data_IF_024041270758
#
_entry.id   IF_024041270758
#
_cell.length_a   1.000
_cell.length_b   1.000
_cell.length_c   1.000
_cell.angle_alpha   90.00
_cell.angle_beta   90.00
_cell.angle_gamma   90.00
#
_symmetry.space_group_name_H-M   'P 1'
#
loop_
_entity.id
_entity.type
_entity.pdbx_description
1 polymer ?
#
# COMPACT_ATOMS: atom_id res chain seq x y z
N UNK A 1 -36.91 -28.96 3.29
CA UNK A 1 -36.02 -28.56 3.72
C UNK A 1 -35.16 -28.18 2.26
N UNK A 2 -34.45 -27.43 1.77
CA UNK A 2 -33.83 -26.44 2.21
C UNK A 2 -32.37 -27.19 2.23
N UNK A 3 -31.83 -27.38 0.71
CA UNK A 3 -30.21 -27.77 0.17
C UNK A 3 -30.60 -26.63 -1.05
N UNK A 4 -29.79 -25.08 -1.14
CA UNK A 4 -29.88 -24.64 -1.92
C UNK A 4 -28.62 -23.86 -2.45
N UNK A 5 -27.61 -24.29 -1.63
CA UNK A 5 -26.08 -24.19 -1.64
C UNK A 5 -25.68 -25.68 -2.09
N UNK A 6 -24.98 -25.60 -3.57
CA UNK A 6 -24.07 -26.36 -4.04
C UNK A 6 -22.64 -25.58 -3.88
N UNK A 7 -21.44 -26.37 -3.67
CA UNK A 7 -20.40 -26.04 -3.68
C UNK A 7 -19.57 -26.15 -4.82
N UNK A 8 -18.78 -25.97 -5.17
CA UNK A 8 -17.89 -26.33 -6.72
C UNK A 8 -16.71 -26.66 -5.72
N UNK A 9 -16.48 -28.11 -5.74
CA UNK A 9 -14.78 -28.56 -5.34
C UNK A 9 -13.97 -28.00 -5.76
N UNK A 10 -14.02 -27.65 -7.12
CA UNK A 10 -12.45 -27.36 -7.39
C UNK A 10 -12.32 -25.74 -7.17
N UNK A 11 -13.26 -25.08 -7.43
CA UNK A 11 -13.40 -23.32 -6.48
C UNK A 11 -13.24 -23.51 -5.32
N UNK A 12 -13.82 -24.62 -4.49
CA UNK A 12 -13.20 -24.39 -3.47
C UNK A 12 -11.65 -24.77 -2.64
N UNK A 13 -11.40 -26.25 -3.36
CA UNK A 13 -10.03 -26.30 -3.39
C UNK A 13 -9.05 -25.31 -3.78
N UNK A 14 -9.22 -24.69 -4.91
CA UNK A 14 -8.70 -23.02 -5.01
C UNK A 14 -8.62 -22.10 -4.11
N UNK A 15 -9.94 -21.74 -3.65
CA UNK A 15 -9.86 -20.94 -2.31
C UNK A 15 -9.35 -21.79 -1.36
N UNK A 16 -9.17 -23.02 -0.33
CA UNK A 16 -8.32 -23.23 0.39
C UNK A 16 -6.94 -23.43 0.54
N UNK A 17 -6.55 -23.66 -0.90
CA UNK A 17 -4.92 -23.47 -1.31
C UNK A 17 -4.17 -22.09 -1.70
N UNK A 18 -5.34 -20.76 -2.05
CA UNK A 18 -4.76 -19.79 -2.08
C UNK A 18 -5.13 -19.35 -0.61
N UNK A 19 -5.80 -19.75 0.26
CA UNK A 19 -6.07 -19.38 1.54
C UNK A 19 -4.93 -19.65 2.33
N UNK A 20 -4.09 -21.07 2.22
CA UNK A 20 -2.97 -21.89 2.68
C UNK A 20 -1.65 -20.87 2.51
N UNK A 21 -1.64 -20.37 1.20
CA UNK A 21 -0.85 -19.67 1.09
C UNK A 21 -0.72 -17.91 1.76
N UNK A 22 -1.58 -17.32 2.08
CA UNK A 22 -1.72 -16.48 2.22
C UNK A 22 -1.20 -16.92 3.65
N UNK A 23 -1.57 -17.37 4.54
CA UNK A 23 -1.33 -17.87 5.88
C UNK A 23 0.03 -18.33 6.28
N UNK A 24 0.81 -18.80 5.44
CA UNK A 24 2.16 -19.28 5.17
C UNK A 24 2.90 -18.33 4.50
N UNK A 25 2.63 -17.06 3.84
CA UNK A 25 3.45 -16.37 2.79
C UNK A 25 3.59 -15.24 3.81
N UNK A 26 4.92 -15.47 4.02
CA UNK A 26 5.25 -13.27 4.75
C UNK A 26 4.98 -12.91 4.47
N UNK A 27 4.94 -11.50 5.54
CA UNK A 27 4.57 -10.15 4.94
C UNK A 27 5.46 -9.50 4.27
N UNK A 28 6.85 -9.73 3.74
CA UNK A 28 7.42 -9.30 2.85
C UNK A 28 8.26 -10.50 1.92
N UNK A 29 8.58 -10.15 0.75
CA UNK A 29 9.31 -11.18 0.00
C UNK A 29 10.21 -10.11 -1.20
N UNK A 30 11.47 -10.46 -1.43
CA UNK A 30 12.39 -9.90 -1.84
C UNK A 30 12.07 -8.50 -2.18
N UNK A 31 12.67 -7.37 -1.16
CA UNK A 31 12.45 -6.67 -0.88
C UNK A 31 10.94 -5.92 -0.89
N UNK A 32 10.18 -6.06 -1.45
CA UNK A 32 8.39 -6.22 -1.55
C UNK A 32 7.94 -6.26 -0.26
N UNK A 33 7.36 -5.56 0.15
CA UNK A 33 6.26 -5.63 1.29
C UNK A 33 4.81 -5.58 0.92
N UNK A 34 3.99 -6.31 1.76
CA UNK A 34 2.55 -6.54 2.21
C UNK A 34 2.24 -7.53 0.52
N UNK A 35 3.09 -8.28 0.68
CA UNK A 35 3.42 -10.12 -0.14
C UNK A 35 1.88 -10.75 0.04
N UNK A 36 1.46 -10.82 1.11
CA UNK A 36 0.54 -11.64 1.88
C UNK A 36 -0.68 -10.97 1.31
N UNK A 37 -1.01 -9.53 1.72
CA UNK A 37 -2.16 -9.21 1.34
C UNK A 37 -2.65 -9.20 -0.45
N UNK A 38 -1.64 -9.28 -1.12
CA UNK A 38 -2.41 -9.41 -2.76
C UNK A 38 -2.94 -10.42 -2.67
N UNK A 39 -2.92 -11.69 -2.01
CA UNK A 39 -3.41 -12.58 -1.99
C UNK A 39 -5.16 -12.47 -1.56
N UNK A 40 -5.66 -11.26 -1.43
CA UNK A 40 -6.54 -11.12 -0.55
C UNK A 40 -7.84 -11.06 -1.62
N UNK A 41 -7.73 -10.34 -2.68
CA UNK A 41 -8.25 -10.32 -3.85
C UNK A 41 -8.70 -11.58 -4.15
N UNK A 42 -7.81 -12.39 -4.54
CA UNK A 42 -7.67 -13.51 -5.67
C UNK A 42 -8.36 -14.41 -4.12
N UNK A 43 -8.35 -14.46 -3.17
CA UNK A 43 -9.17 -15.19 -2.10
C UNK A 43 -10.64 -14.94 -2.03
N UNK A 44 -11.10 -13.75 -2.20
CA UNK A 44 -12.26 -13.21 -2.13
C UNK A 44 -13.04 -13.53 -3.48
N UNK A 45 -12.63 -13.26 -4.83
CA UNK A 45 -13.05 -13.72 -6.22
C UNK A 45 -13.34 -15.37 -5.90
N UNK A 46 -12.62 -16.51 -5.75
CA UNK A 46 -12.23 -17.70 -5.98
C UNK A 46 -13.66 -18.20 -4.59
N UNK A 47 -13.20 -17.97 -3.55
CA UNK A 47 -14.08 -17.92 -2.29
C UNK A 47 -16.05 -17.40 -3.00
N UNK A 48 -16.17 -16.28 -3.92
CA UNK A 48 -17.48 -16.17 -4.77
C UNK A 48 -17.80 -16.95 -5.57
N UNK A 49 -16.50 -17.18 -6.20
CA UNK A 49 -16.73 -18.28 -7.52
C UNK A 49 -17.26 -19.93 -7.01
N UNK A 50 -16.63 -20.51 -5.89
CA UNK A 50 -16.67 -21.48 -5.08
C UNK A 50 -18.27 -21.99 -4.34
N UNK A 51 -19.35 -20.53 -4.70
CA UNK A 51 -20.43 -20.27 -4.20
C UNK A 51 -21.12 -20.77 -5.38
N UNK A 52 -21.12 -22.32 -6.05
CA UNK A 52 -22.30 -22.69 -6.95
C UNK A 52 -23.12 -21.66 -7.17
N UNK A 53 -23.66 -20.85 -8.00
CA UNK A 53 -25.17 -19.39 -8.20
C UNK A 53 -25.66 -20.91 -9.26
N UNK A 54 -26.04 -21.50 -8.51
CA UNK A 54 -27.04 -22.96 -9.17
C UNK A 54 -27.63 -22.04 -9.65
N UNK A 55 -28.13 -22.48 -11.04
CA UNK A 55 -29.05 -21.95 -11.98
C UNK A 55 -30.47 -21.70 -11.06
N UNK A 56 -31.12 -22.76 -10.20
CA UNK A 56 -31.93 -23.09 -9.33
C UNK A 56 -32.18 -22.07 -8.54
N UNK A 57 -30.92 -21.07 -8.38
CA UNK A 57 -30.92 -19.83 -7.15
C UNK A 57 -32.35 -19.33 -7.93
N UNK A 58 -33.21 -19.13 -7.06
CA UNK A 58 -34.66 -17.70 -7.84
C UNK A 58 -34.14 -16.93 -7.76
N UNK A 59 -34.70 -15.89 -8.89
CA UNK A 59 -34.42 -14.53 -9.60
C UNK A 59 -34.13 -13.82 -8.30
N UNK A 60 -34.55 -13.78 -6.84
CA UNK A 60 -35.03 -13.10 -5.61
C UNK A 60 -34.09 -13.75 -4.83
N UNK A 61 -33.11 -14.66 -4.47
CA UNK A 61 -31.58 -15.35 -4.28
C UNK A 61 -30.70 -14.34 -4.95
N UNK A 62 -30.67 -14.24 -6.04
CA UNK A 62 -29.79 -13.86 -7.20
C UNK A 62 -29.59 -11.87 -6.89
N UNK A 63 -31.16 -11.62 -6.89
CA UNK A 63 -31.14 -10.35 -6.52
C UNK A 63 -30.72 -9.44 -5.47
N UNK A 64 -30.96 -10.43 -4.26
CA UNK A 64 -30.25 -10.05 -3.23
C UNK A 64 -29.14 -9.91 -2.84
N UNK A 65 -28.77 -10.99 -3.27
CA UNK A 65 -27.03 -11.44 -3.29
C UNK A 65 -25.95 -10.13 -3.67
N UNK A 66 -26.90 -9.70 -5.27
CA UNK A 66 -26.22 -8.82 -5.94
C UNK A 66 -26.45 -7.39 -5.77
N UNK A 67 -27.55 -7.26 -5.00
CA UNK A 67 -27.74 -6.20 -3.92
C UNK A 67 -26.76 -6.20 -2.80
N UNK A 68 -26.55 -7.08 -2.63
CA UNK A 68 -25.82 -7.19 -0.86
C UNK A 68 -24.33 -6.54 -1.41
N UNK A 69 -23.85 -7.26 -2.42
CA UNK A 69 -22.41 -7.13 -3.08
C UNK A 69 -22.43 -6.00 -3.49
N UNK A 70 -23.19 -5.11 -4.23
CA UNK A 70 -23.31 -3.88 -4.57
C UNK A 70 -23.25 -2.82 -3.59
N UNK A 71 -24.15 -3.05 -2.72
CA UNK A 71 -24.11 -2.10 -1.37
C UNK A 71 -23.03 -2.33 -0.90
N UNK A 72 -22.25 -3.43 -0.10
CA UNK A 72 -20.81 -3.51 0.63
C UNK A 72 -19.82 -2.89 -0.53
N UNK A 73 -19.60 -2.85 -1.51
CA UNK A 73 -19.37 -1.93 -2.96
C UNK A 73 -18.87 -1.10 -2.68
N UNK A 74 -20.55 -0.18 -2.76
CA UNK A 74 -20.54 1.17 -2.31
C UNK A 74 -20.07 1.47 -1.03
N UNK A 75 -20.49 0.93 0.26
CA UNK A 75 -20.01 1.49 1.11
C UNK A 75 -17.93 1.09 1.14
N UNK A 76 -17.67 0.20 0.67
CA UNK A 76 -15.94 0.29 0.24
C UNK A 76 -15.70 1.18 -0.37
N UNK A 77 -16.26 1.78 -1.24
CA UNK A 77 -15.76 3.25 -2.23
C UNK A 77 -16.07 4.44 -1.26
N UNK A 78 -16.98 4.47 -0.52
CA UNK A 78 -17.36 5.63 -0.18
C UNK A 78 -16.60 5.63 1.04
N UNK A 79 -16.05 4.67 2.25
CA UNK A 79 -15.18 4.47 2.94
C UNK A 79 -13.69 5.31 2.67
N UNK A 80 -13.90 4.54 1.11
CA UNK A 80 -12.31 4.61 0.44
C UNK A 80 -11.92 5.93 0.22
N UNK A 81 -13.27 6.91 0.08
CA UNK A 81 -13.25 8.37 -0.85
C UNK A 81 -13.07 8.93 0.19
N UNK A 82 -13.93 9.12 1.47
CA UNK A 82 -13.71 9.77 2.70
C UNK A 82 -12.25 9.86 3.46
N UNK A 83 -11.66 8.62 3.18
CA UNK A 83 -10.18 8.88 3.27
C UNK A 83 -9.68 9.58 2.80
N UNK A 84 -9.32 9.25 1.18
CA UNK A 84 -8.77 9.94 0.32
C UNK A 84 -8.73 11.77 0.18
N UNK A 85 -10.04 11.91 0.53
CA UNK A 85 -10.68 13.23 0.99
C UNK A 85 -9.91 14.19 1.82
N UNK A 86 -9.63 13.51 3.06
CA UNK A 86 -8.90 13.90 4.24
C UNK A 86 -6.96 13.83 3.93
N UNK A 87 -7.01 12.75 3.03
CA UNK A 87 -5.18 12.81 2.52
C UNK A 87 -5.23 13.66 2.15
N UNK A 88 -5.93 14.48 0.75
CA UNK A 88 -6.02 15.03 -0.03
C UNK A 88 -5.77 16.76 0.63
N UNK A 89 -6.80 16.37 1.98
CA UNK A 89 -6.63 18.41 2.10
C UNK A 89 -5.51 17.92 3.37
N UNK A 90 -4.55 17.36 3.97
CA UNK A 90 -3.08 17.42 4.16
C UNK A 90 -1.75 17.98 2.96
N UNK A 91 -2.22 16.83 1.92
CA UNK A 91 -1.30 17.14 0.58
C UNK A 91 -1.61 18.71 0.10
N UNK A 92 -2.80 19.29 0.19
CA UNK A 92 -2.85 20.45 -0.39
C UNK A 92 -2.21 21.62 0.20
N UNK A 93 -2.13 21.80 1.73
CA UNK A 93 -1.27 22.24 2.05
C UNK A 93 0.13 22.12 2.06
N UNK A 94 0.63 21.26 2.04
CA UNK A 94 2.23 20.55 1.95
C UNK A 94 2.46 21.15 0.21
N UNK A 95 1.72 20.57 -0.48
CA UNK A 95 1.70 21.43 -2.00
C UNK A 95 2.48 22.91 -2.00
N UNK A 96 1.54 23.43 -1.17
CA UNK A 96 2.19 25.18 -1.16
C UNK A 96 3.46 25.26 -0.79
N UNK A 97 3.71 24.39 -0.24
CA UNK A 97 5.59 24.56 0.22
C UNK A 97 6.54 24.52 -1.15
N UNK A 98 6.04 23.79 -2.12
CA UNK A 98 6.90 23.31 -3.11
C UNK A 98 6.69 24.45 -4.17
N UNK A 99 5.99 25.38 -3.80
CA UNK A 99 5.54 26.70 -4.49
C UNK A 99 6.94 27.92 -4.53
N UNK A 100 7.87 28.01 -3.31
CA UNK A 100 8.58 28.11 -3.31
C UNK A 100 10.12 27.99 -3.34
N UNK A 101 9.80 26.14 -4.14
CA UNK A 101 11.10 25.64 -4.54
C UNK A 101 11.54 26.02 -6.08
N UNK A 102 12.74 26.15 -6.26
CA UNK A 102 13.41 26.45 -7.78
C UNK A 102 12.82 25.41 -8.80
N UNK A 103 12.82 25.89 -9.65
CA UNK A 103 12.43 25.15 -10.98
C UNK A 103 14.53 23.89 -11.06
N UNK A 104 14.46 22.26 -11.12
CA UNK A 104 15.50 21.71 -11.40
C UNK A 104 16.42 21.57 -10.00
N UNK A 105 15.39 22.40 -8.54
CA UNK A 105 16.38 22.19 -7.67
C UNK A 105 16.99 20.71 -7.13
N UNK A 106 18.19 20.48 -5.98
CA UNK A 106 18.27 19.09 -6.10
C UNK A 106 17.65 19.14 -4.38
N UNK A 107 16.94 18.67 -3.91
CA UNK A 107 16.37 18.53 -2.23
C UNK A 107 16.83 17.64 -1.87
N UNK A 108 17.21 17.34 -0.71
CA UNK A 108 17.20 16.48 0.09
C UNK A 108 15.92 16.88 1.20
N UNK A 109 14.81 15.62 1.62
CA UNK A 109 13.58 15.37 2.21
C UNK A 109 13.59 14.66 3.16
N UNK A 110 13.04 14.80 4.33
CA UNK A 110 12.59 13.83 5.06
C UNK A 110 11.27 13.91 6.04
N UNK A 111 10.82 12.92 5.81
CA UNK A 111 9.23 12.08 6.33
C UNK A 111 9.46 11.67 7.15
N UNK A 112 9.15 12.50 8.51
CA UNK A 112 8.90 11.39 10.33
C UNK A 112 7.47 10.77 9.86
N UNK A 113 7.58 9.48 9.78
CA UNK A 113 6.58 8.40 9.77
C UNK A 113 6.62 7.56 10.93
N UNK A 114 5.64 7.68 11.70
CA UNK A 114 5.39 6.79 12.91
C UNK A 114 5.35 5.06 12.22
N UNK A 115 5.40 3.85 13.22
CA UNK A 115 5.72 2.82 12.66
C UNK A 115 4.02 1.93 12.44
N UNK A 116 3.04 2.43 12.97
CA UNK A 116 1.75 2.35 12.29
C UNK A 116 0.80 3.76 11.72
N UNK A 117 1.04 4.23 10.76
CA UNK A 117 0.86 5.78 10.08
C UNK A 117 -0.88 5.63 9.61
N UNK A 118 -1.53 6.38 10.12
CA UNK A 118 -2.64 6.52 9.68
C UNK A 118 -2.70 6.85 8.22
N UNK A 119 -3.65 6.84 7.28
CA UNK A 119 -3.87 7.03 6.07
C UNK A 119 -2.83 8.30 5.72
N UNK A 120 -3.14 9.27 6.06
CA UNK A 120 -3.09 10.89 5.68
C UNK A 120 -1.43 10.80 6.28
N UNK A 121 -0.83 10.58 7.01
CA UNK A 121 0.56 10.51 7.84
C UNK A 121 1.48 9.49 6.68
N UNK A 122 0.90 8.51 6.35
CA UNK A 122 1.63 6.98 5.53
C UNK A 122 1.43 7.65 4.18
N UNK A 123 0.72 8.55 3.61
CA UNK A 123 0.71 9.24 2.13
C UNK A 123 2.01 10.14 2.37
N UNK A 124 2.01 11.03 3.23
CA UNK A 124 3.37 11.76 3.55
C UNK A 124 4.72 11.19 3.27
N UNK A 125 4.54 10.10 3.46
CA UNK A 125 5.96 9.24 3.42
C UNK A 125 6.75 9.24 1.57
N UNK A 126 6.31 9.51 0.78
CA UNK A 126 6.26 9.70 -0.60
C UNK A 126 5.56 11.36 -1.20
N UNK A 127 5.61 12.00 -0.25
CA UNK A 127 5.03 13.76 -1.01
C UNK A 127 6.17 14.31 -1.63
N UNK A 128 7.39 14.01 -1.30
CA UNK A 128 8.66 14.94 -2.18
C UNK A 128 8.62 14.60 -3.58
N UNK A 129 8.05 13.21 -3.51
CA UNK A 129 8.07 12.83 -5.52
C UNK A 129 7.00 14.00 -6.34
N UNK A 130 6.33 14.82 -5.49
CA UNK A 130 5.87 15.41 -5.99
C UNK A 130 6.70 16.62 -6.79
N UNK A 131 7.46 16.88 -5.82
CA UNK A 131 8.62 17.96 -6.64
C UNK A 131 9.32 17.71 -7.41
N UNK A 132 9.09 16.38 -7.74
CA UNK A 132 9.95 15.91 -9.56
C UNK A 132 8.61 16.74 -10.96
N UNK A 133 7.34 16.15 -10.13
CA UNK A 133 6.08 16.72 -10.75
C UNK A 133 5.82 18.08 -11.15
N UNK A 134 6.37 18.71 -10.61
CA UNK A 134 6.10 20.43 -10.17
C UNK A 134 7.05 21.54 -10.20
N UNK A 135 8.55 21.02 -10.30
CA UNK A 135 9.86 21.98 -10.09
C UNK A 135 10.55 21.14 -11.19
N UNK A 136 10.74 19.89 -11.66
CA UNK A 136 11.75 18.96 -11.94
C UNK A 136 13.06 19.07 -11.39
N UNK A 137 12.33 18.57 -10.01
CA UNK A 137 13.34 18.78 -8.95
C UNK A 137 13.85 17.23 -8.90
N UNK A 138 15.13 17.09 -8.09
CA UNK A 138 15.49 15.93 -8.01
C UNK A 138 15.60 15.93 -6.58
N UNK A 139 14.89 14.52 -6.00
CA UNK A 139 14.62 14.51 -4.82
C UNK A 139 15.20 12.66 -4.15
N UNK A 140 15.79 12.86 -2.89
CA UNK A 140 16.03 11.71 -2.05
C UNK A 140 15.14 10.30 -2.41
N UNK A 141 13.79 10.36 -2.72
CA UNK A 141 12.80 9.61 -2.51
C UNK A 141 13.12 8.60 -4.13
N UNK A 142 13.80 9.24 -4.86
CA UNK A 142 13.66 8.31 -6.12
C UNK A 142 15.24 7.26 -6.21
N UNK A 143 15.47 7.27 -5.08
CA UNK A 143 16.83 6.08 -5.32
C UNK A 143 16.60 4.79 -4.75
N UNK A 144 17.95 4.32 -5.14
CA UNK A 144 18.18 2.57 -4.60
C UNK A 144 17.16 2.01 -4.11
N UNK A 145 16.50 1.50 -4.71
CA UNK A 145 15.17 0.19 -4.65
C UNK A 145 15.84 -1.33 -5.55
N UNK A 146 16.26 -2.16 -4.79
CA UNK A 146 17.38 -3.34 -5.93
C UNK A 146 16.11 -3.87 -6.29
N UNK A 147 15.91 -4.50 -7.42
CA UNK A 147 15.35 -5.06 -8.61
C UNK A 147 14.53 -4.57 -9.24
N UNK A 148 14.47 -3.19 -8.93
CA UNK A 148 13.04 -1.89 -9.67
C UNK A 148 13.49 -0.53 -10.44
N UNK A 149 15.15 -0.60 -10.74
CA UNK A 149 15.50 0.69 -11.11
C UNK A 149 15.93 0.21 -12.21
N UNK A 150 15.68 1.78 -13.27
CA UNK A 150 15.97 1.45 -15.08
C UNK A 150 17.47 2.25 -14.80
N UNK A 151 17.43 3.31 -13.92
CA UNK A 151 18.74 4.71 -13.57
C UNK A 151 19.18 3.98 -12.50
N UNK A 152 20.53 3.87 -12.69
CA UNK A 152 21.89 3.86 -11.89
C UNK A 152 22.53 5.04 -11.61
N UNK A 153 22.39 5.93 -10.06
CA UNK A 153 22.98 6.59 -10.29
C UNK A 153 24.63 6.43 -9.08
N UNK A 154 25.35 7.66 -9.76
CA UNK A 154 26.35 7.80 -9.61
C UNK A 154 27.06 8.25 -8.31
N UNK A 155 27.10 7.65 -7.22
CA UNK A 155 27.63 8.03 -5.69
C UNK A 155 29.12 8.64 -5.76
N UNK A 156 29.15 9.68 -5.07
CA UNK A 156 29.88 9.72 -3.76
C UNK A 156 29.57 8.98 -2.63
N UNK A 157 30.54 8.03 -2.02
CA UNK A 157 30.08 6.42 -1.35
C UNK A 157 29.93 7.06 -0.22
N UNK A 158 30.11 8.13 0.61
CA UNK A 158 30.45 8.70 2.15
C UNK A 158 29.02 8.89 2.99
N UNK A 159 27.80 8.92 2.21
CA UNK A 159 26.35 9.56 3.09
C UNK A 159 25.40 8.59 2.90
N UNK A 160 24.63 8.48 4.00
CA UNK A 160 23.84 7.39 4.40
C UNK A 160 22.21 8.33 3.55
N UNK A 161 22.49 9.46 2.74
CA UNK A 161 21.32 10.15 2.10
C UNK A 161 20.46 9.61 0.78
N UNK A 162 21.11 8.94 0.32
CA UNK A 162 20.99 8.26 -0.67
C UNK A 162 21.05 6.28 -0.70
N UNK A 163 20.33 5.48 0.11
CA UNK A 163 20.00 4.57 0.73
C UNK A 163 18.49 4.17 0.70
N UNK A 164 17.92 4.13 0.00
CA UNK A 164 16.17 3.57 0.43
C UNK A 164 16.40 2.55 1.99
N UNK A 165 14.97 3.36 2.04
CA UNK A 165 14.45 4.66 2.48
C UNK A 165 15.11 5.81 3.21
N UNK A 166 15.81 6.58 2.51
CA UNK A 166 16.78 7.98 2.98
C UNK A 166 15.97 9.29 3.27
N UNK A 167 14.33 8.96 2.94
CA UNK A 167 13.79 10.20 3.12
C UNK A 167 12.72 9.72 4.65
N UNK A 168 12.74 8.71 5.11
CA UNK A 168 12.19 8.41 6.25
C UNK A 168 12.83 8.31 7.23
N UNK A 169 12.53 8.55 8.24
CA UNK A 169 13.08 8.90 9.41
C UNK A 169 12.12 9.06 10.84
N UNK A 170 12.68 8.04 11.43
CA UNK A 170 11.57 7.33 12.56
C UNK A 170 11.86 7.86 14.15
N UNK A 171 10.98 8.31 15.19
CA UNK A 171 10.96 8.67 16.61
C UNK A 171 11.98 7.75 17.17
N UNK A 172 12.66 8.71 18.17
CA UNK A 172 13.99 7.78 18.81
C UNK A 172 13.51 6.45 19.11
N UNK A 173 11.94 6.28 20.35
CA UNK A 173 11.39 5.32 20.61
C UNK A 173 10.45 4.34 20.16
N UNK A 174 10.57 4.85 18.56
CA UNK A 174 9.92 4.09 17.55
C UNK A 174 10.85 2.33 17.01
N UNK A 175 12.28 2.53 17.68
CA UNK A 175 13.11 1.45 16.50
C UNK A 175 12.93 0.05 16.91
N UNK A 176 12.86 -0.33 18.14
CA UNK A 176 12.37 -2.19 18.45
C UNK A 176 10.80 -2.35 18.02
N UNK A 177 10.00 -1.18 17.91
CA UNK A 177 8.13 -1.87 17.24
C UNK A 177 8.78 -1.57 15.71
N UNK A 178 9.27 -0.82 14.82
CA UNK A 178 9.61 -1.05 13.39
C UNK A 178 10.68 -1.72 12.80
N UNK A 179 11.31 -2.61 13.53
CA UNK A 179 12.37 -3.38 12.79
C UNK A 179 11.92 -3.86 11.94
N UNK A 180 10.97 -4.77 11.71
CA UNK A 180 10.25 -5.73 11.04
C UNK A 180 9.88 -5.57 9.91
N UNK A 181 9.46 -4.12 9.75
CA UNK A 181 8.64 -3.23 8.79
C UNK A 181 9.59 -2.67 7.24
N UNK A 182 10.83 -2.78 8.17
CA UNK A 182 11.98 -1.82 7.27
C UNK A 182 13.39 -2.65 7.67
N UNK A 183 13.91 -3.49 6.95
CA UNK A 183 15.33 -4.03 6.83
C UNK A 183 16.16 -3.42 6.08
N UNK A 184 16.44 -2.05 6.75
CA UNK A 184 17.59 -1.12 6.08
C UNK A 184 17.46 0.17 6.41
N UNK A 185 18.76 0.66 7.07
CA UNK A 185 19.28 1.56 7.28
C UNK A 185 18.60 2.86 7.49
N UNK A 186 17.59 3.09 8.36
CA UNK A 186 16.75 4.67 8.63
C UNK A 186 17.60 5.67 9.38
N UNK A 187 18.19 6.72 8.71
CA UNK A 187 19.08 7.47 9.83
C UNK A 187 18.50 7.99 10.84
N UNK A 188 19.68 8.98 11.87
CA UNK A 188 19.14 9.19 13.01
C UNK A 188 19.19 10.53 12.70
N UNK A 189 17.58 11.12 13.29
CA UNK A 189 17.90 12.50 13.79
C UNK A 189 18.53 12.35 15.09
N UNK A 190 19.73 13.09 15.10
CA UNK A 190 20.24 13.75 16.78
C UNK A 190 19.83 15.42 16.67
N UNK A 191 18.99 15.14 18.08
CA UNK A 191 18.71 16.69 18.03
C UNK A 191 19.27 17.43 18.15
#
# INVERSE_FOLDING_TARGET
>A
MTRRLRVHHGALLATALIFAVYLAMPYTLSSSALADQRLTVPLALSGVAALAWTERAGLRLRAVTGLAIAALAFLRIGALTRDWLQADRVYAEHLKALDHVPQGARIASFAVVPCAPSIPVATLANFQAYAVLKRDAFVNVLFDVPLYQVMRVRYNRDTQLFRNPSQLVYPGNARSICRPLCPGSAARLHP
#
